data_IF_575408419001
#
_entry.id   IF_575408419001
#
_cell.length_a   1.000
_cell.length_b   1.000
_cell.length_c   1.000
_cell.angle_alpha   90.00
_cell.angle_beta   90.00
_cell.angle_gamma   90.00
#
_symmetry.space_group_name_H-M   'P 1'
#
loop_
_entity.id
_entity.type
_entity.pdbx_description
1 polymer ?
#
# COMPACT_ATOMS: atom_id res chain seq x y z
N UNK A 1 -24.06 -19.73 6.86
CA UNK A 1 -22.14 -20.39 7.02
C UNK A 1 -21.67 -19.18 6.39
N UNK A 2 -21.28 -18.20 6.90
CA UNK A 2 -20.90 -16.48 6.04
C UNK A 2 -19.57 -17.19 5.53
N UNK A 3 -19.24 -16.86 4.37
CA UNK A 3 -17.74 -16.45 3.18
C UNK A 3 -17.24 -15.48 4.29
N UNK A 4 -16.45 -15.64 5.29
CA UNK A 4 -16.18 -14.98 5.92
C UNK A 4 -14.35 -15.20 5.88
N UNK A 5 -13.97 -15.60 4.31
CA UNK A 5 -12.63 -15.09 3.72
C UNK A 5 -11.57 -15.45 4.65
N UNK A 6 -11.26 -16.74 4.37
CA UNK A 6 -10.28 -17.36 5.03
C UNK A 6 -8.60 -16.70 5.08
N UNK A 7 -8.46 -16.21 3.69
CA UNK A 7 -7.50 -15.23 3.54
C UNK A 7 -7.12 -13.91 3.95
N UNK A 8 -7.90 -13.35 5.07
CA UNK A 8 -8.11 -12.11 5.95
C UNK A 8 -7.19 -13.50 6.85
N UNK A 9 -7.01 -13.97 7.50
CA UNK A 9 -6.20 -15.06 8.77
C UNK A 9 -4.29 -14.90 8.11
N UNK A 10 -4.64 -14.53 6.70
CA UNK A 10 -2.90 -14.37 6.30
C UNK A 10 -2.69 -12.67 7.01
N UNK A 11 -3.46 -11.88 6.96
CA UNK A 11 -2.57 -10.24 7.71
C UNK A 11 -2.40 -10.70 9.16
N UNK A 12 -1.71 -9.77 9.42
CA UNK A 12 -1.33 -9.68 11.51
C UNK A 12 -2.01 -8.77 11.49
N UNK A 13 -2.55 -7.63 10.80
CA UNK A 13 -3.68 -6.52 11.37
C UNK A 13 -4.57 -6.05 10.31
N UNK A 14 -5.27 -5.85 10.45
CA UNK A 14 -6.12 -4.86 9.59
C UNK A 14 -7.20 -3.63 10.19
N UNK A 15 -6.38 -2.56 9.88
CA UNK A 15 -6.77 -1.03 9.73
C UNK A 15 -8.02 -0.39 8.96
N UNK A 16 -8.64 0.19 9.27
CA UNK A 16 -10.21 0.03 8.48
C UNK A 16 -9.67 1.96 8.43
N UNK A 17 -11.16 2.75 7.31
CA UNK A 17 -11.53 4.04 7.46
C UNK A 17 -11.96 3.92 8.82
N UNK A 18 -12.59 2.86 9.52
CA UNK A 18 -13.08 3.37 11.13
C UNK A 18 -12.27 3.51 12.09
N UNK A 19 -11.13 3.62 11.67
CA UNK A 19 -9.90 3.08 12.67
C UNK A 19 -8.92 4.50 12.60
N UNK A 20 -9.55 5.37 11.54
CA UNK A 20 -8.24 6.53 11.70
C UNK A 20 -9.55 7.82 11.49
N UNK A 21 -8.94 8.95 11.97
CA UNK A 21 -9.59 10.42 12.10
C UNK A 21 -9.47 11.26 10.89
N UNK A 22 -8.18 10.85 10.20
CA UNK A 22 -8.04 11.42 8.76
C UNK A 22 -8.38 10.68 7.63
N UNK A 23 -9.25 10.62 6.27
CA UNK A 23 -9.02 9.51 5.31
C UNK A 23 -7.83 10.16 4.61
N UNK A 24 -7.12 9.06 3.87
CA UNK A 24 -6.29 9.40 2.73
C UNK A 24 -6.83 10.94 1.65
N UNK A 25 -5.93 11.70 1.59
CA UNK A 25 -4.48 11.71 1.36
C UNK A 25 -3.69 12.05 2.89
N UNK A 26 -4.70 11.94 3.94
CA UNK A 26 -3.63 11.87 5.20
C UNK A 26 -3.07 10.39 5.56
N UNK A 27 -1.69 10.21 6.12
CA UNK A 27 -1.01 9.28 6.36
C UNK A 27 -1.44 8.46 7.60
N UNK A 28 -2.15 8.70 8.20
CA UNK A 28 -2.59 8.20 9.63
C UNK A 28 -2.64 6.66 9.85
N UNK A 29 -3.62 6.07 8.30
CA UNK A 29 -3.98 4.41 8.16
C UNK A 29 -2.84 3.76 8.03
N UNK A 30 -1.76 4.34 7.25
CA UNK A 30 -0.43 3.45 6.38
C UNK A 30 0.56 4.12 7.92
N UNK A 31 0.52 4.76 8.36
CA UNK A 31 1.46 4.93 10.30
C UNK A 31 0.95 3.97 11.09
N UNK A 32 -0.48 3.60 11.89
CA UNK A 32 -1.48 3.03 12.17
C UNK A 32 -0.99 1.37 11.78
N UNK A 33 -1.00 1.15 10.37
CA UNK A 33 -0.58 0.00 10.01
C UNK A 33 0.43 -0.60 10.38
N UNK A 34 1.74 0.47 9.74
CA UNK A 34 2.92 0.01 9.82
C UNK A 34 3.20 -0.36 12.07
N UNK A 35 2.95 0.74 12.58
CA UNK A 35 2.61 0.66 14.11
C UNK A 35 2.04 -0.69 14.17
N UNK A 36 1.00 -1.26 13.76
CA UNK A 36 0.42 -2.24 14.56
C UNK A 36 1.28 -3.68 13.93
N UNK A 37 1.74 -3.67 12.97
CA UNK A 37 2.98 -4.30 12.51
C UNK A 37 4.14 -5.23 13.41
N UNK A 38 4.27 -4.27 14.06
CA UNK A 38 5.59 -4.08 14.88
C UNK A 38 6.61 -3.15 14.13
N UNK A 39 6.22 -2.25 12.93
CA UNK A 39 7.36 -1.48 12.24
C UNK A 39 6.66 -0.18 12.37
N UNK A 40 8.32 0.91 12.44
CA UNK A 40 8.02 2.17 11.93
C UNK A 40 7.79 2.43 10.78
N UNK A 41 6.77 3.87 10.93
CA UNK A 41 6.96 4.46 9.92
C UNK A 41 7.91 4.79 8.88
N UNK A 42 8.02 4.21 7.28
CA UNK A 42 9.11 5.10 6.51
C UNK A 42 9.47 3.82 5.12
N UNK A 43 10.28 4.19 4.60
CA UNK A 43 11.11 3.49 3.08
C UNK A 43 11.09 2.35 3.16
N UNK A 44 11.23 1.54 4.29
CA UNK A 44 11.46 0.02 4.46
C UNK A 44 10.42 -0.93 4.78
N UNK A 45 8.94 0.18 4.64
CA UNK A 45 7.57 -0.37 4.16
C UNK A 45 6.98 0.20 2.98
N UNK A 46 6.21 -1.04 2.52
CA UNK A 46 5.69 -0.85 0.53
C UNK A 46 4.19 -0.80 0.94
N UNK A 47 3.67 0.11 0.18
CA UNK A 47 2.40 0.57 0.22
C UNK A 47 1.83 -0.04 -1.34
N UNK A 48 0.86 -0.41 -1.55
CA UNK A 48 0.12 -1.19 -2.83
C UNK A 48 -1.53 -0.21 -2.84
N UNK A 49 -1.23 0.65 -3.76
CA UNK A 49 -2.61 1.49 -4.04
C UNK A 49 -3.04 1.60 -5.15
N UNK A 50 -4.46 1.85 -5.82
CA UNK A 50 -5.00 1.89 -6.85
C UNK A 50 -5.35 3.60 -6.53
N UNK A 51 -5.17 4.03 -5.94
CA UNK A 51 -5.35 5.86 -6.08
C UNK A 51 -4.51 6.61 -5.42
N UNK A 52 -4.36 7.74 -6.39
CA UNK A 52 -3.07 9.01 -6.25
C UNK A 52 -2.95 8.98 -4.96
N UNK A 53 -4.35 9.16 -4.03
CA UNK A 53 -4.51 10.41 -2.48
C UNK A 53 -4.00 8.34 -1.60
N UNK A 54 -4.28 7.53 -1.98
CA UNK A 54 -2.99 6.51 -1.19
C UNK A 54 -2.36 6.45 -1.86
N UNK A 55 -1.23 6.83 -3.11
CA UNK A 55 0.01 7.29 -2.80
C UNK A 55 0.95 8.23 -2.11
N UNK A 56 -0.42 9.27 -2.03
CA UNK A 56 0.08 10.72 -1.50
C UNK A 56 0.30 9.98 0.11
N UNK A 57 -0.60 9.73 0.45
CA UNK A 57 -0.84 9.36 2.21
C UNK A 57 0.76 7.98 2.31
N UNK A 58 0.82 7.30 1.46
CA UNK A 58 2.01 6.67 1.94
C UNK A 58 3.39 6.94 1.62
N UNK A 59 3.55 7.66 0.95
CA UNK A 59 4.77 8.62 0.50
C UNK A 59 4.84 9.78 1.62
N UNK A 60 3.51 10.31 2.46
CA UNK A 60 3.75 11.04 3.39
C UNK A 60 4.18 10.86 4.71
N UNK A 61 3.74 9.05 4.81
CA UNK A 61 4.40 8.10 5.94
C UNK A 61 5.49 7.74 6.43
N UNK A 62 6.49 8.75 6.33
CA UNK A 62 7.71 8.69 6.51
C UNK A 62 8.40 8.17 4.90
N UNK A 63 7.78 8.27 4.39
CA UNK A 63 8.52 8.10 2.87
C UNK A 63 8.45 6.42 2.21
N UNK A 64 7.49 6.04 2.87
CA UNK A 64 7.09 4.15 1.75
C UNK A 64 7.08 4.65 0.54
N UNK A 65 7.49 3.08 0.33
CA UNK A 65 7.47 3.05 -1.46
C UNK A 65 5.86 2.68 -1.48
N UNK A 66 6.02 2.99 -2.18
CA UNK A 66 4.52 3.09 -3.23
C UNK A 66 4.30 2.31 -4.53
N UNK A 67 3.74 0.83 -4.55
CA UNK A 67 3.30 0.37 -6.04
C UNK A 67 2.02 0.71 -6.48
N UNK A 68 1.59 1.94 -7.50
CA UNK A 68 0.35 1.62 -7.90
C UNK A 68 0.20 1.05 -8.95
N UNK A 69 -1.21 0.64 -9.07
CA UNK A 69 -2.00 -0.59 -9.87
C UNK A 69 -3.07 0.53 -10.55
N UNK A 70 -2.56 0.39 -11.97
CA UNK A 70 -2.81 1.03 -13.03
C UNK A 70 -5.20 0.68 -12.75
N UNK A 71 -5.68 1.40 -12.92
CA UNK A 71 -7.41 1.17 -13.11
C UNK A 71 -7.95 2.34 -14.52
N UNK A 72 -8.89 2.11 -15.36
CA UNK A 72 -9.60 2.59 -15.91
C UNK A 72 -10.50 4.51 -15.57
N UNK A 73 -9.97 3.91 -14.21
CA UNK A 73 -10.54 5.59 -13.50
C UNK A 73 -9.38 6.93 -13.53
N UNK A 74 -8.60 6.54 -13.32
CA UNK A 74 -7.10 7.31 -12.97
C UNK A 74 -6.16 7.38 -13.94
N UNK A 75 -5.79 8.63 -14.43
CA UNK A 75 -4.80 8.52 -16.06
C UNK A 75 -3.49 8.27 -15.30
N UNK A 76 -2.17 8.32 -15.68
CA UNK A 76 -1.10 7.82 -15.34
C UNK A 76 0.01 9.16 -14.83
N UNK A 77 -0.73 9.94 -15.46
CA UNK A 77 0.08 11.51 -15.02
C UNK A 77 -0.53 11.68 -13.21
N UNK A 78 -1.31 11.43 -12.51
CA UNK A 78 -2.01 11.21 -11.50
C UNK A 78 -1.28 10.42 -10.37
N UNK A 79 -0.82 9.26 -10.83
CA UNK A 79 -0.17 8.26 -10.05
C UNK A 79 1.88 9.00 -10.08
N UNK A 80 2.08 9.73 -11.13
CA UNK A 80 3.12 10.24 -11.32
C UNK A 80 3.52 11.81 -10.42
N UNK A 81 2.49 12.52 -10.34
CA UNK A 81 2.15 13.55 -9.62
C UNK A 81 2.07 13.70 -7.99
N UNK A 82 1.74 12.26 -7.77
CA UNK A 82 1.74 11.34 -6.08
C UNK A 82 2.89 11.14 -6.06
N UNK A 83 4.06 10.47 -6.89
CA UNK A 83 5.05 10.30 -6.60
C UNK A 83 5.20 8.94 -6.47
N UNK A 84 4.46 7.99 -7.54
CA UNK A 84 4.04 6.76 -7.40
C UNK A 84 6.24 6.00 -7.46
N UNK A 85 6.31 5.20 -6.98
CA UNK A 85 7.34 4.52 -7.38
C UNK A 85 7.69 3.45 -8.63
N UNK A 86 6.67 2.89 -8.56
CA UNK A 86 6.12 1.73 -9.76
C UNK A 86 4.80 1.76 -9.99
N UNK A 87 4.59 2.00 -11.47
CA UNK A 87 3.05 1.45 -11.51
C UNK A 87 2.79 0.48 -12.58
N UNK A 88 2.04 -0.92 -12.30
CA UNK A 88 1.41 -2.14 -12.58
C UNK A 88 0.62 -2.37 -12.88
N UNK A 89 0.15 -2.96 -14.18
CA UNK A 89 -1.08 -3.03 -14.61
C UNK A 89 -1.76 -4.27 -13.77
N UNK A 90 -0.81 -5.10 -12.97
CA UNK A 90 -1.38 -6.10 -12.26
C UNK A 90 0.09 -6.20 -10.92
N UNK A 91 -0.85 -6.87 -9.91
CA UNK A 91 0.14 -7.24 -8.39
C UNK A 91 0.68 -8.51 -8.80
N UNK A 92 0.23 -9.11 -10.08
CA UNK A 92 1.45 -10.57 -10.24
C UNK A 92 2.46 -9.98 -10.85
N UNK A 93 2.51 -8.73 -11.72
CA UNK A 93 3.89 -8.25 -11.88
C UNK A 93 4.86 -7.87 -10.60
N UNK A 94 4.38 -7.77 -9.91
CA UNK A 94 5.57 -7.14 -8.72
C UNK A 94 6.70 -8.07 -8.61
N UNK A 95 7.77 -7.41 -8.60
CA UNK A 95 9.07 -8.27 -8.65
C UNK A 95 9.81 -7.73 -6.98
N UNK A 96 9.74 -9.04 -5.87
CA UNK A 96 9.69 -8.65 -4.87
C UNK A 96 11.61 -8.15 -4.55
N UNK A 97 12.43 -8.33 -5.45
CA UNK A 97 13.65 -8.25 -5.41
C UNK A 97 14.21 -6.93 -5.70
N UNK A 98 13.10 -6.27 -6.48
CA UNK A 98 13.30 -4.88 -6.70
C UNK A 98 13.28 -3.91 -5.79
N UNK A 99 12.53 -4.30 -4.76
CA UNK A 99 12.21 -3.76 -3.34
C UNK A 99 13.52 -4.26 -2.00
N UNK A 100 13.95 -5.43 -2.38
CA UNK A 100 14.89 -5.69 -1.46
C UNK A 100 14.33 -7.14 -0.29
N UNK A 101 13.13 -7.53 -1.15
CA UNK A 101 12.81 -8.89 -0.54
C UNK A 101 13.15 -10.28 -1.50
N UNK A 102 13.05 -11.38 -1.10
CA UNK A 102 13.25 -12.42 -1.17
C UNK A 102 12.20 -12.59 -2.41
N UNK A 103 13.28 -13.86 -3.90
CA UNK A 103 12.67 -13.58 -5.04
C UNK A 103 11.01 -14.43 -5.00
N UNK A 104 10.19 -15.05 -5.92
CA UNK A 104 9.37 -15.81 -5.32
C UNK A 104 9.72 -17.24 -5.19
N UNK A 105 9.12 -18.05 -4.59
CA UNK A 105 9.39 -19.63 -4.29
C UNK A 105 8.59 -20.23 -5.61
N UNK A 106 8.93 -21.19 -6.02
CA UNK A 106 7.36 -22.18 -6.65
C UNK A 106 6.80 -23.07 -5.31
#
# INVERSE_FOLDING_TARGET
>A
MSLKKDWLAKFQCVITGDDVTNGKPDPEIFEKAARALGSEPGPHCIVFEDAPAGVIAGKAAGGMKCVGLRNHFTDDSKYLDAKVDVLLDSVTEFIPEKFGLPPYTD
#
